data_IF_403812432314
#
_entry.id   IF_403812432314
#
_cell.length_a   1.000
_cell.length_b   1.000
_cell.length_c   1.000
_cell.angle_alpha   90.00
_cell.angle_beta   90.00
_cell.angle_gamma   90.00
#
_symmetry.space_group_name_H-M   'P 1'
#
loop_
_entity.id
_entity.type
_entity.pdbx_description
1 polymer ?
#
# COMPACT_ATOMS: atom_id res chain seq x y z
N UNK A 1 -4.72 22.71 27.48
CA UNK A 1 -5.88 22.49 26.90
C UNK A 1 -5.98 21.53 25.47
N UNK A 2 -6.24 20.65 25.30
CA UNK A 2 -5.94 19.50 24.36
C UNK A 2 -7.36 20.15 23.38
N UNK A 3 -6.93 20.49 22.15
CA UNK A 3 -7.84 20.62 21.05
C UNK A 3 -8.69 19.30 20.49
N UNK A 4 -10.06 19.80 21.07
CA UNK A 4 -10.74 18.66 20.88
C UNK A 4 -11.22 18.65 19.00
N UNK A 5 -10.89 17.48 18.53
CA UNK A 5 -10.60 16.87 17.09
C UNK A 5 -12.51 16.49 16.89
N UNK A 6 -12.57 16.99 15.35
CA UNK A 6 -14.22 16.74 14.98
C UNK A 6 -14.27 15.09 14.90
N UNK A 7 -15.03 14.58 15.68
CA UNK A 7 -14.87 12.88 15.13
C UNK A 7 -16.12 13.03 14.29
N UNK A 8 -16.38 12.86 13.13
CA UNK A 8 -17.29 11.52 12.52
C UNK A 8 -17.61 10.49 12.76
N UNK A 9 -18.05 10.11 13.94
CA UNK A 9 -18.29 9.01 14.81
C UNK A 9 -19.44 8.23 13.70
N UNK A 10 -19.94 7.27 13.32
CA UNK A 10 -20.82 6.28 13.17
C UNK A 10 -20.40 5.00 13.63
N UNK A 11 -21.12 4.23 14.01
CA UNK A 11 -20.53 2.71 14.55
C UNK A 11 -20.59 1.74 13.37
N UNK A 12 -21.05 2.12 12.28
CA UNK A 12 -21.24 1.39 10.86
C UNK A 12 -19.39 1.19 10.45
N UNK A 13 -18.66 2.52 10.79
CA UNK A 13 -17.74 2.43 9.84
C UNK A 13 -16.47 1.35 10.91
N UNK A 14 -16.65 0.90 11.86
CA UNK A 14 -15.47 -0.11 12.64
C UNK A 14 -16.25 -1.41 12.02
N UNK A 15 -17.59 -1.81 11.84
CA UNK A 15 -18.00 -3.32 11.15
C UNK A 15 -17.22 -2.93 9.83
N UNK A 16 -16.95 -1.63 8.80
CA UNK A 16 -16.26 -2.16 7.33
C UNK A 16 -15.34 -2.03 7.23
N UNK A 17 -14.27 -1.38 8.41
CA UNK A 17 -13.38 -1.48 8.26
C UNK A 17 -12.65 -3.08 8.54
N UNK A 18 -13.33 -3.30 9.77
CA UNK A 18 -12.76 -5.32 10.10
C UNK A 18 -13.61 -6.09 9.16
N UNK A 19 -14.71 -6.09 8.03
CA UNK A 19 -14.93 -6.71 7.30
C UNK A 19 -13.42 -6.74 6.29
N UNK A 20 -13.59 -5.12 5.61
CA UNK A 20 -12.36 -4.83 4.41
C UNK A 20 -10.79 -5.51 5.22
N UNK A 21 -10.15 -5.48 6.23
CA UNK A 21 -8.95 -5.85 6.70
C UNK A 21 -9.34 -7.27 6.79
N UNK A 22 -10.12 -7.99 7.17
CA UNK A 22 -10.54 -9.57 6.82
C UNK A 22 -10.50 -10.10 5.81
N UNK A 23 -10.96 -8.82 4.64
CA UNK A 23 -10.96 -9.47 2.94
C UNK A 23 -9.19 -9.11 2.47
N UNK A 24 -8.58 -8.64 3.43
CA UNK A 24 -7.08 -8.10 2.67
C UNK A 24 -6.92 -6.63 2.40
N UNK A 25 -7.91 -6.51 2.54
CA UNK A 25 -7.82 -4.83 1.92
C UNK A 25 -7.19 -3.25 2.90
N UNK A 26 -6.67 -2.99 1.92
CA UNK A 26 -5.51 -1.56 2.33
C UNK A 26 -6.57 -0.59 2.68
N UNK A 27 -5.94 0.33 3.76
CA UNK A 27 -6.59 1.13 4.38
C UNK A 27 -6.95 2.04 3.09
N UNK A 28 -6.48 2.54 1.80
CA UNK A 28 -6.55 3.03 0.65
C UNK A 28 -7.92 2.52 -0.14
N UNK A 29 -7.55 1.17 -0.36
CA UNK A 29 -8.73 0.38 -0.84
C UNK A 29 -10.07 0.33 -0.19
N UNK A 30 -10.37 0.66 1.31
CA UNK A 30 -11.53 0.40 2.08
C UNK A 30 -11.92 1.94 2.16
N UNK A 31 -11.24 3.03 1.74
CA UNK A 31 -11.67 4.33 1.55
C UNK A 31 -12.01 4.89 0.30
N UNK A 32 -11.26 3.85 -0.65
CA UNK A 32 -12.54 4.32 -1.98
C UNK A 32 -13.43 3.03 -2.01
N UNK A 33 -13.58 2.23 -1.23
CA UNK A 33 -14.76 1.35 -1.53
C UNK A 33 -16.06 2.48 -0.90
N UNK A 34 -15.67 2.60 0.19
CA UNK A 34 -16.36 3.53 1.24
C UNK A 34 -17.40 4.40 0.45
N UNK A 35 -16.51 5.51 -0.21
CA UNK A 35 -16.94 6.88 -1.27
C UNK A 35 -17.91 6.26 -2.41
N UNK A 36 -17.58 5.08 -2.73
CA UNK A 36 -18.82 4.38 -3.57
C UNK A 36 -19.79 3.82 -2.88
N UNK A 37 -19.60 2.28 -2.03
CA UNK A 37 -20.90 2.00 -1.40
C UNK A 37 -21.51 3.25 -0.58
N UNK A 38 -20.78 3.60 0.54
CA UNK A 38 -21.85 4.52 1.69
C UNK A 38 -20.85 6.08 1.27
N UNK A 39 -21.45 6.69 0.60
CA UNK A 39 -20.91 7.78 0.35
C UNK A 39 -20.61 8.97 1.90
N UNK A 40 -22.31 8.91 2.49
CA UNK A 40 -22.75 9.97 3.54
C UNK A 40 -21.82 9.60 4.52
N UNK A 41 -21.44 8.27 4.85
CA UNK A 41 -20.29 7.69 5.79
C UNK A 41 -18.80 7.64 5.57
N UNK A 42 -18.57 8.13 4.53
CA UNK A 42 -17.02 8.04 3.98
C UNK A 42 -16.22 8.33 4.73
N UNK A 43 -14.60 7.49 4.35
CA UNK A 43 -13.23 7.55 5.83
C UNK A 43 -12.65 8.34 4.56
N UNK A 44 -11.61 8.79 5.00
CA UNK A 44 -10.27 9.09 4.31
C UNK A 44 -8.98 7.71 4.69
N UNK A 45 -8.50 7.80 3.88
CA UNK A 45 -7.43 6.57 4.38
C UNK A 45 -6.45 6.35 5.82
N UNK A 46 -6.44 7.99 6.28
CA UNK A 46 -5.56 8.47 7.17
C UNK A 46 -6.68 8.51 8.09
N UNK A 47 -8.03 8.69 8.31
CA UNK A 47 -8.76 8.01 9.44
C UNK A 47 -8.52 6.69 9.62
N UNK A 48 -9.21 5.72 8.54
CA UNK A 48 -8.94 4.32 8.87
C UNK A 48 -7.35 4.04 9.00
N UNK A 49 -6.11 4.53 9.32
CA UNK A 49 -5.34 4.42 9.49
C UNK A 49 -5.22 4.78 11.19
N UNK A 50 -5.44 6.03 11.55
CA UNK A 50 -5.81 6.43 12.87
C UNK A 50 -6.70 5.52 13.73
N UNK A 51 -7.82 4.83 13.10
CA UNK A 51 -8.85 4.34 14.20
C UNK A 51 -8.13 2.57 14.57
N UNK A 52 -7.33 1.78 13.48
CA UNK A 52 -6.73 0.63 13.53
C UNK A 52 -5.49 1.02 14.55
N UNK A 53 -4.79 2.27 14.44
CA UNK A 53 -3.79 2.21 15.34
C UNK A 53 -4.21 2.65 16.64
N UNK A 54 -5.55 3.44 16.96
CA UNK A 54 -6.00 3.48 18.19
C UNK A 54 -6.54 1.93 18.75
N UNK A 55 -7.27 1.30 18.07
CA UNK A 55 -7.83 0.21 18.47
C UNK A 55 -6.71 -0.79 19.17
N UNK A 56 -5.20 -0.42 18.27
CA UNK A 56 -4.09 -1.51 18.57
C UNK A 56 -3.46 -0.38 20.52
N UNK A 57 -3.68 0.00 20.20
CA UNK A 57 -3.32 1.13 21.94
C UNK A 57 -4.00 0.13 22.76
N UNK A 58 -5.64 0.16 22.59
CA UNK A 58 -6.85 -0.48 23.35
C UNK A 58 -6.21 -1.85 23.58
N UNK A 59 -5.37 -2.52 22.87
CA UNK A 59 -4.97 -3.96 22.77
C UNK A 59 -5.89 -4.53 21.76
N UNK A 60 -6.28 -4.17 20.88
CA UNK A 60 -7.25 -5.06 20.01
C UNK A 60 -6.41 -5.13 18.59
N UNK A 61 -6.29 -6.24 18.16
CA UNK A 61 -5.70 -7.13 17.05
C UNK A 61 -5.68 -6.49 15.70
N UNK A 62 -6.84 -5.68 15.24
CA UNK A 62 -7.06 -5.11 13.46
C UNK A 62 -5.80 -4.69 12.83
N UNK A 63 -4.81 -4.19 13.40
CA UNK A 63 -3.18 -4.13 12.92
C UNK A 63 -2.88 -5.60 12.48
N UNK A 64 -2.91 -6.58 12.76
CA UNK A 64 -2.31 -7.80 12.56
C UNK A 64 -2.33 -8.41 11.18
N UNK A 65 -4.14 -7.67 10.73
CA UNK A 65 -4.55 -7.74 9.20
C UNK A 65 -4.20 -7.03 8.36
N UNK A 66 -3.15 -6.34 8.59
CA UNK A 66 -2.82 -5.00 7.75
C UNK A 66 -1.80 -5.82 6.51
N UNK A 67 -1.82 -6.17 5.55
CA UNK A 67 -0.56 -6.93 4.92
C UNK A 67 0.40 -6.50 5.02
N UNK A 68 0.86 -5.55 4.89
CA UNK A 68 1.76 -4.69 5.07
C UNK A 68 2.59 -4.39 6.75
N UNK A 69 3.41 -5.74 6.54
CA UNK A 69 4.38 -5.55 7.79
C UNK A 69 5.53 -5.05 7.36
N UNK A 70 5.24 -3.49 6.62
CA UNK A 70 6.49 -2.97 5.58
C UNK A 70 8.04 -3.50 6.14
N UNK A 71 8.69 -3.97 5.28
CA UNK A 71 10.04 -3.48 5.00
C UNK A 71 10.15 -2.04 5.73
N UNK A 72 11.06 -1.64 6.72
CA UNK A 72 11.21 0.20 6.85
C UNK A 72 11.90 0.61 5.98
N UNK A 73 10.94 1.55 5.55
CA UNK A 73 11.63 2.56 4.36
C UNK A 73 12.85 2.66 4.85
N UNK A 74 13.76 2.51 3.86
CA UNK A 74 15.37 2.81 4.11
C UNK A 74 15.39 4.43 4.25
N UNK A 75 15.67 4.79 5.27
CA UNK A 75 16.11 6.57 6.12
C UNK A 75 17.15 6.30 5.07
N UNK A 76 16.59 7.84 3.78
CA UNK A 76 17.37 8.44 2.87
C UNK A 76 18.71 8.42 3.04
N UNK A 77 19.64 7.94 4.00
CA UNK A 77 20.95 8.33 4.18
C UNK A 77 21.72 8.06 3.34
N UNK A 78 23.10 8.37 2.77
CA UNK A 78 24.05 8.41 1.58
C UNK A 78 24.25 6.49 1.30
N UNK A 79 23.90 5.61 1.54
CA UNK A 79 23.99 4.33 0.68
C UNK A 79 23.64 4.32 -1.01
N UNK A 80 24.83 4.49 -1.86
CA UNK A 80 24.93 4.16 -3.07
C UNK A 80 23.70 3.29 -3.46
N UNK A 81 22.59 2.89 -2.91
CA UNK A 81 21.48 2.44 -3.13
C UNK A 81 21.65 2.90 -5.22
N UNK A 82 21.94 1.42 -6.06
CA UNK A 82 21.82 2.19 -7.34
C UNK A 82 22.91 2.23 -8.03
N UNK A 83 24.37 2.22 -7.60
CA UNK A 83 25.30 1.89 -7.90
C UNK A 83 26.31 1.05 -8.35
N UNK A 84 25.74 0.00 -8.19
CA UNK A 84 25.61 -1.68 -8.67
C UNK A 84 24.83 -1.64 -10.02
N UNK A 85 25.79 -1.47 -11.09
CA UNK A 85 25.51 -1.63 -12.90
C UNK A 85 24.60 -2.71 -12.50
N UNK A 86 23.75 -3.02 -13.45
CA UNK A 86 22.62 -4.30 -13.47
C UNK A 86 23.79 -5.46 -14.49
N UNK A 87 23.91 -6.65 -13.16
CA UNK A 87 25.04 -7.84 -14.00
C UNK A 87 24.32 -8.16 -15.28
N UNK A 88 25.43 -8.15 -16.75
CA UNK A 88 24.91 -8.21 -17.92
C UNK A 88 23.67 -6.99 -18.50
N UNK A 89 24.15 -6.20 -18.28
CA UNK A 89 24.04 -5.30 -19.21
C UNK A 89 24.32 -5.34 -20.78
N UNK A 90 23.71 -5.72 -21.35
CA UNK A 90 23.86 -5.00 -23.07
C UNK A 90 24.25 -4.19 -23.37
N UNK A 91 24.86 -3.40 -23.56
CA UNK A 91 24.78 -2.22 -24.68
C UNK A 91 23.90 -2.71 -26.10
N UNK A 92 23.05 -1.10 -26.31
CA UNK A 92 22.14 -1.28 -26.95
C UNK A 92 22.92 -1.66 -28.56
N UNK A 93 23.99 -1.12 -28.90
CA UNK A 93 24.97 -1.87 -29.94
C UNK A 93 25.38 -2.98 -30.25
N UNK A 94 25.32 -3.58 -29.38
CA UNK A 94 25.57 -5.10 -28.89
C UNK A 94 24.06 -5.84 -28.68
N UNK A 95 23.12 -5.69 -29.11
CA UNK A 95 22.20 -5.80 -29.03
C UNK A 95 21.76 -7.06 -30.40
N UNK A 96 22.02 -8.31 -30.77
CA UNK A 96 21.84 -9.07 -31.85
C UNK A 96 20.50 -8.64 -32.76
N UNK A 97 20.58 -8.33 -34.32
CA UNK A 97 19.43 -8.31 -35.05
C UNK A 97 17.79 -8.93 -34.91
N UNK A 98 18.10 -9.98 -34.25
CA UNK A 98 17.10 -10.85 -33.99
C UNK A 98 15.94 -10.68 -32.83
N UNK A 99 16.79 -9.60 -31.80
CA UNK A 99 15.98 -8.87 -30.91
C UNK A 99 15.16 -7.44 -31.46
N UNK A 100 15.49 -7.39 -32.82
CA UNK A 100 14.81 -6.16 -33.21
C UNK A 100 13.42 -6.57 -34.23
N UNK A 101 13.77 -7.82 -34.64
CA UNK A 101 12.58 -8.55 -35.51
C UNK A 101 11.73 -9.17 -34.36
N UNK A 102 10.74 -8.11 -33.43
CA UNK A 102 9.98 -8.48 -32.66
C UNK A 102 8.75 -9.59 -32.82
N UNK A 103 9.31 -11.01 -33.33
CA UNK A 103 8.58 -12.08 -33.84
C UNK A 103 8.64 -13.04 -32.62
N UNK A 104 9.23 -13.21 -31.50
CA UNK A 104 9.22 -14.17 -30.32
C UNK A 104 8.12 -13.54 -29.23
N UNK A 105 6.95 -13.64 -29.28
CA UNK A 105 6.25 -13.71 -28.08
C UNK A 105 6.44 -14.47 -26.86
N UNK A 106 7.40 -13.77 -25.94
CA UNK A 106 7.81 -14.99 -24.67
C UNK A 106 8.78 -14.42 -23.67
N UNK A 107 9.66 -13.82 -24.20
CA UNK A 107 10.70 -13.00 -23.46
C UNK A 107 10.42 -12.07 -22.18
N UNK A 108 9.42 -12.47 -21.55
CA UNK A 108 9.55 -12.05 -19.75
C UNK A 108 10.17 -13.09 -19.03
N UNK A 109 11.25 -12.38 -18.36
CA UNK A 109 12.18 -13.48 -17.69
C UNK A 109 13.71 -13.39 -17.57
N UNK A 110 14.53 -12.67 -17.29
CA UNK A 110 14.94 -12.29 -15.78
C UNK A 110 15.27 -10.96 -15.18
#
# INVERSE_FOLDING_TARGET
>A
MTATKFSKTDKRHMAIIKKGLLLGWSPENISSRMKVEVPDIALSHTIVYKRVATNKVRGGSLYKNLHRFGKRCCKGGKRKAGRITIPNLIDISDRLAVVYLWSRLGYWGR
#
